data_IF_874190034918
#
_entry.id   IF_874190034918
#
_cell.length_a   1.000
_cell.length_b   1.000
_cell.length_c   1.000
_cell.angle_alpha   90.00
_cell.angle_beta   90.00
_cell.angle_gamma   90.00
#
_symmetry.space_group_name_H-M   'P 1'
#
loop_
_entity.id
_entity.type
_entity.pdbx_description
1 polymer ?
2 water ?
#
# COMPACT_ATOMS: atom_id res chain seq x y z
N UNK A 1 32.21 -5.30 17.77
CA UNK A 1 32.59 -6.76 17.74
C UNK A 1 34.02 -7.00 18.24
N UNK A 2 34.17 -7.66 19.39
CA UNK A 2 33.06 -8.23 20.17
C UNK A 2 32.22 -7.14 20.85
N UNK A 3 30.93 -7.11 20.55
CA UNK A 3 30.01 -6.14 21.14
C UNK A 3 29.94 -6.33 22.65
N UNK A 4 29.76 -5.25 23.39
CA UNK A 4 29.51 -5.32 24.82
C UNK A 4 28.25 -6.14 25.04
N UNK A 5 28.27 -7.08 26.00
CA UNK A 5 27.08 -7.90 26.27
C UNK A 5 25.98 -7.06 26.88
N UNK A 6 24.73 -7.40 26.57
CA UNK A 6 23.60 -6.68 27.16
C UNK A 6 23.48 -6.99 28.64
N UNK A 7 23.34 -5.93 29.45
CA UNK A 7 22.98 -6.12 30.85
C UNK A 7 21.49 -5.83 30.97
N UNK A 8 20.75 -6.84 31.40
CA UNK A 8 19.30 -6.73 31.57
C UNK A 8 18.97 -5.90 32.81
N UNK A 9 17.87 -5.17 32.75
CA UNK A 9 17.44 -4.31 33.85
C UNK A 9 16.05 -4.70 34.32
N UNK A 10 15.91 -4.98 35.61
CA UNK A 10 14.63 -5.36 36.19
C UNK A 10 13.80 -4.15 36.50
N UNK A 11 12.51 -4.19 36.12
CA UNK A 11 11.60 -3.16 36.58
C UNK A 11 11.18 -3.43 38.02
N UNK A 12 10.63 -2.41 38.66
CA UNK A 12 10.01 -2.60 39.97
C UNK A 12 8.51 -2.72 39.71
N UNK A 13 7.94 -3.85 40.13
CA UNK A 13 6.53 -4.12 39.87
C UNK A 13 5.65 -3.96 41.10
N UNK A 14 4.37 -3.68 40.88
CA UNK A 14 3.43 -3.38 41.96
C UNK A 14 2.07 -4.04 41.69
N UNK A 15 1.95 -5.37 41.94
CA UNK A 15 0.71 -6.08 41.60
C UNK A 15 -0.53 -5.50 42.30
N UNK A 16 -0.34 -4.91 43.47
CA UNK A 16 -1.47 -4.34 44.22
C UNK A 16 -1.56 -2.81 44.13
N UNK A 17 -0.73 -2.24 43.25
CA UNK A 17 -0.86 -0.84 42.83
C UNK A 17 -0.41 -0.74 41.38
N UNK A 18 -1.15 -1.44 40.51
CA UNK A 18 -0.74 -1.67 39.13
C UNK A 18 -0.74 -0.42 38.26
N UNK A 19 -1.57 0.58 38.59
CA UNK A 19 -1.66 1.77 37.74
C UNK A 19 -0.29 2.42 37.46
N UNK A 20 0.58 2.44 38.47
CA UNK A 20 1.92 3.02 38.28
C UNK A 20 2.76 2.20 37.28
N UNK A 21 2.60 0.88 37.30
CA UNK A 21 3.26 -0.01 36.33
C UNK A 21 2.67 0.20 34.95
N UNK A 22 1.36 0.35 34.90
CA UNK A 22 0.65 0.58 33.64
C UNK A 22 1.12 1.88 33.00
N UNK A 23 1.25 2.94 33.81
CA UNK A 23 1.80 4.22 33.36
C UNK A 23 3.20 4.02 32.75
N UNK A 24 4.09 3.35 33.49
CA UNK A 24 5.48 3.13 33.06
C UNK A 24 5.54 2.29 31.79
N UNK A 25 4.66 1.30 31.70
CA UNK A 25 4.64 0.41 30.54
C UNK A 25 4.12 1.10 29.28
N UNK A 26 3.15 1.99 29.44
CA UNK A 26 2.73 2.85 28.35
C UNK A 26 3.92 3.66 27.80
N UNK A 27 4.71 4.26 28.70
CA UNK A 27 5.86 5.06 28.28
C UNK A 27 6.89 4.20 27.55
N UNK A 28 7.12 2.98 28.05
CA UNK A 28 8.05 2.05 27.40
C UNK A 28 7.56 1.65 26.02
N UNK A 29 6.29 1.26 25.93
CA UNK A 29 5.68 0.85 24.65
C UNK A 29 5.73 1.99 23.63
N UNK A 30 5.38 3.20 24.07
CA UNK A 30 5.40 4.35 23.17
C UNK A 30 6.81 4.67 22.69
N UNK A 31 7.76 4.67 23.61
CA UNK A 31 9.17 4.84 23.26
C UNK A 31 9.61 3.84 22.19
N UNK A 32 9.34 2.55 22.41
CA UNK A 32 9.69 1.49 21.44
C UNK A 32 9.04 1.70 20.08
N UNK A 33 7.79 2.15 20.07
CA UNK A 33 7.09 2.44 18.83
C UNK A 33 7.76 3.59 18.05
N UNK A 34 8.17 4.62 18.78
CA UNK A 34 8.90 5.72 18.17
C UNK A 34 10.25 5.24 17.67
N UNK A 35 10.91 4.38 18.45
CA UNK A 35 12.18 3.80 18.03
C UNK A 35 12.01 3.00 16.74
N UNK A 36 10.94 2.21 16.66
CA UNK A 36 10.68 1.40 15.48
C UNK A 36 10.41 2.26 14.26
N UNK A 37 9.61 3.31 14.44
CA UNK A 37 9.33 4.27 13.37
C UNK A 37 10.66 4.80 12.81
N UNK A 38 11.54 5.23 13.71
CA UNK A 38 12.83 5.81 13.32
C UNK A 38 13.71 4.80 12.60
N UNK A 39 13.75 3.56 13.10
CA UNK A 39 14.60 2.54 12.50
C UNK A 39 14.08 2.06 11.14
N UNK A 40 12.76 1.91 11.03
CA UNK A 40 12.14 1.50 9.76
C UNK A 40 12.39 2.54 8.67
N UNK A 41 12.24 3.81 9.01
CA UNK A 41 12.45 4.88 8.03
C UNK A 41 13.90 4.93 7.58
N UNK A 42 14.82 4.71 8.53
CA UNK A 42 16.25 4.74 8.26
C UNK A 42 16.63 3.63 7.28
N UNK A 43 16.09 2.44 7.53
CA UNK A 43 16.32 1.31 6.65
C UNK A 43 15.66 1.53 5.28
N UNK A 44 14.44 2.03 5.27
CA UNK A 44 13.67 2.22 4.03
C UNK A 44 14.37 3.15 3.04
N UNK A 45 14.93 4.26 3.54
CA UNK A 45 15.60 5.23 2.67
C UNK A 45 16.77 4.60 1.91
N UNK A 46 17.54 3.78 2.62
CA UNK A 46 18.70 3.11 2.01
C UNK A 46 18.26 1.95 1.13
N UNK A 47 17.29 1.16 1.61
CA UNK A 47 16.76 0.04 0.83
C UNK A 47 16.15 0.50 -0.48
N UNK A 48 15.45 1.64 -0.44
CA UNK A 48 14.89 2.24 -1.65
C UNK A 48 15.94 2.57 -2.69
N UNK A 49 16.98 3.29 -2.29
CA UNK A 49 18.00 3.69 -3.25
C UNK A 49 18.76 2.47 -3.77
N UNK A 50 19.05 1.53 -2.87
CA UNK A 50 19.69 0.27 -3.26
C UNK A 50 18.87 -0.48 -4.30
N UNK A 51 17.55 -0.55 -4.07
CA UNK A 51 16.62 -1.22 -4.96
C UNK A 51 16.50 -0.52 -6.31
N UNK A 52 16.54 0.81 -6.29
CA UNK A 52 16.42 1.61 -7.51
C UNK A 52 17.60 1.39 -8.43
N UNK A 53 18.76 1.16 -7.85
CA UNK A 53 20.01 1.07 -8.58
C UNK A 53 20.49 -0.37 -8.83
N UNK A 54 19.83 -1.34 -8.21
CA UNK A 54 20.26 -2.73 -8.24
C UNK A 54 19.98 -3.46 -9.54
N UNK A 55 18.97 -3.01 -10.27
CA UNK A 55 18.45 -3.71 -11.48
C UNK A 55 18.18 -5.17 -11.10
N UNK A 56 17.41 -5.32 -10.03
CA UNK A 56 17.26 -6.60 -9.36
C UNK A 56 15.87 -6.74 -8.73
N UNK A 57 15.04 -7.65 -9.28
CA UNK A 57 13.72 -7.93 -8.71
C UNK A 57 13.77 -8.29 -7.23
N UNK A 58 14.79 -9.04 -6.82
CA UNK A 58 14.94 -9.40 -5.41
C UNK A 58 14.94 -8.17 -4.50
N UNK A 59 15.69 -7.14 -4.90
CA UNK A 59 15.75 -5.90 -4.14
C UNK A 59 14.40 -5.22 -4.01
N UNK A 60 13.64 -5.18 -5.11
CA UNK A 60 12.31 -4.58 -5.12
C UNK A 60 11.36 -5.39 -4.22
N UNK A 61 11.48 -6.72 -4.30
CA UNK A 61 10.64 -7.63 -3.51
C UNK A 61 10.80 -7.39 -2.01
N UNK A 62 12.05 -7.26 -1.58
CA UNK A 62 12.33 -7.05 -0.15
C UNK A 62 11.94 -5.63 0.26
N UNK A 63 12.05 -4.69 -0.68
CA UNK A 63 11.62 -3.34 -0.39
C UNK A 63 10.12 -3.29 -0.14
N UNK A 64 9.34 -3.99 -0.96
CA UNK A 64 7.89 -4.09 -0.76
C UNK A 64 7.56 -4.74 0.59
N UNK A 65 8.30 -5.80 0.92
CA UNK A 65 8.17 -6.45 2.23
C UNK A 65 8.43 -5.48 3.39
N UNK A 66 9.46 -4.65 3.24
CA UNK A 66 9.82 -3.65 4.24
C UNK A 66 8.71 -2.62 4.42
N UNK A 67 8.13 -2.19 3.30
CA UNK A 67 6.99 -1.28 3.30
C UNK A 67 5.79 -1.89 4.01
N UNK A 68 5.56 -3.18 3.79
CA UNK A 68 4.49 -3.90 4.48
C UNK A 68 4.66 -3.87 5.98
N UNK A 69 5.88 -4.08 6.43
CA UNK A 69 6.17 -4.08 7.86
C UNK A 69 6.07 -2.67 8.43
N UNK A 70 6.52 -1.68 7.66
CA UNK A 70 6.42 -0.30 8.07
C UNK A 70 4.96 0.08 8.30
N UNK A 71 4.08 -0.32 7.38
CA UNK A 71 2.65 -0.04 7.51
C UNK A 71 2.02 -0.71 8.73
N UNK A 72 2.35 -1.98 8.92
CA UNK A 72 1.87 -2.79 10.06
C UNK A 72 2.31 -2.17 11.38
N UNK A 73 3.60 -1.86 11.48
CA UNK A 73 4.15 -1.26 12.70
C UNK A 73 3.53 0.12 12.91
N UNK A 74 3.46 0.90 11.84
CA UNK A 74 2.84 2.22 11.86
C UNK A 74 1.39 2.24 12.36
N UNK A 75 0.56 1.32 11.86
CA UNK A 75 -0.87 1.27 12.22
C UNK A 75 -1.11 0.92 13.70
N UNK A 76 -0.13 0.26 14.32
CA UNK A 76 -0.21 -0.11 15.72
C UNK A 76 -0.17 1.10 16.67
N UNK A 77 0.37 2.22 16.20
CA UNK A 77 0.47 3.42 17.02
C UNK A 77 -0.90 3.94 17.48
N UNK A 78 -1.84 4.05 16.56
CA UNK A 78 -3.18 4.52 16.94
C UNK A 78 -3.97 3.43 17.64
N UNK A 79 -3.67 2.18 17.32
CA UNK A 79 -4.27 1.04 18.04
C UNK A 79 -3.88 1.10 19.52
N UNK A 80 -2.62 1.42 19.79
CA UNK A 80 -2.10 1.62 21.15
C UNK A 80 -2.96 2.62 21.93
N UNK A 81 -3.26 3.76 21.29
CA UNK A 81 -4.06 4.78 21.95
C UNK A 81 -5.50 4.30 22.20
N UNK A 82 -6.05 3.55 21.26
CA UNK A 82 -7.37 2.93 21.46
C UNK A 82 -7.30 1.97 22.66
N UNK A 83 -6.22 1.19 22.72
CA UNK A 83 -6.02 0.25 23.83
C UNK A 83 -5.94 0.96 25.18
N UNK A 84 -5.21 2.07 25.21
CA UNK A 84 -5.05 2.86 26.42
C UNK A 84 -6.35 3.52 26.83
N UNK A 85 -7.13 3.97 25.85
CA UNK A 85 -8.48 4.51 26.09
C UNK A 85 -9.36 3.47 26.78
N UNK A 86 -9.37 2.24 26.27
CA UNK A 86 -10.14 1.14 26.90
C UNK A 86 -9.63 0.83 28.30
N UNK A 87 -8.31 0.76 28.43
CA UNK A 87 -7.65 0.36 29.67
C UNK A 87 -7.96 1.29 30.85
N UNK A 88 -7.89 2.60 30.61
CA UNK A 88 -8.12 3.59 31.66
C UNK A 88 -9.32 4.49 31.37
N UNK A 89 -10.52 4.10 31.81
CA UNK A 89 -10.73 2.88 32.58
C UNK A 89 -11.99 2.12 32.19
N UNK B 1 31.66 3.48 1.28
CA UNK B 1 31.01 4.41 2.26
C UNK B 1 30.12 3.68 3.27
N UNK B 2 30.63 3.56 4.50
CA UNK B 2 29.90 2.98 5.63
C UNK B 2 28.89 4.01 6.15
N UNK B 3 27.61 3.63 6.13
CA UNK B 3 26.53 4.54 6.54
C UNK B 3 26.66 4.96 7.99
N UNK B 4 26.29 6.22 8.27
CA UNK B 4 26.31 6.76 9.62
C UNK B 4 25.27 6.04 10.48
N UNK B 5 25.67 5.61 11.70
CA UNK B 5 24.75 4.94 12.63
C UNK B 5 23.56 5.80 13.00
N UNK B 6 22.42 5.17 13.23
CA UNK B 6 21.22 5.89 13.64
C UNK B 6 21.30 6.31 15.10
N UNK B 7 21.00 7.58 15.36
CA UNK B 7 20.89 8.07 16.73
C UNK B 7 19.40 8.14 17.07
N UNK B 8 18.98 7.34 18.05
CA UNK B 8 17.57 7.26 18.41
C UNK B 8 17.16 8.48 19.23
N UNK B 9 15.90 8.90 19.05
CA UNK B 9 15.36 10.06 19.74
C UNK B 9 14.20 9.63 20.63
N UNK B 10 14.36 9.83 21.95
CA UNK B 10 13.34 9.48 22.92
C UNK B 10 12.23 10.52 22.94
N UNK B 11 10.97 10.07 22.81
CA UNK B 11 9.86 11.01 22.96
C UNK B 11 9.61 11.31 24.43
N UNK B 12 8.86 12.38 24.70
CA UNK B 12 8.37 12.66 26.04
C UNK B 12 6.94 12.15 26.08
N UNK B 13 6.65 11.25 27.03
CA UNK B 13 5.34 10.63 27.11
C UNK B 13 4.57 11.11 28.33
N UNK B 14 3.24 11.02 28.25
CA UNK B 14 2.36 11.62 29.25
C UNK B 14 1.18 10.69 29.56
N UNK B 15 1.42 9.63 30.37
CA UNK B 15 0.37 8.63 30.61
C UNK B 15 -0.89 9.22 31.24
N UNK B 16 -0.74 10.33 31.96
CA UNK B 16 -1.87 10.99 32.62
C UNK B 16 -2.37 12.26 31.91
N UNK B 17 -1.82 12.53 30.74
CA UNK B 17 -2.32 13.54 29.81
C UNK B 17 -2.13 13.03 28.38
N UNK B 18 -2.76 11.90 28.10
CA UNK B 18 -2.43 11.14 26.88
C UNK B 18 -2.86 11.84 25.59
N UNK B 19 -3.84 12.75 25.68
CA UNK B 19 -4.32 13.47 24.49
C UNK B 19 -3.18 14.13 23.70
N UNK B 20 -2.23 14.74 24.40
CA UNK B 20 -1.10 15.38 23.69
C UNK B 20 -0.17 14.38 23.00
N UNK B 21 -0.03 13.20 23.60
CA UNK B 21 0.71 12.09 22.98
C UNK B 21 -0.01 11.58 21.74
N UNK B 22 -1.34 11.50 21.84
CA UNK B 22 -2.17 11.02 20.75
C UNK B 22 -2.09 11.98 19.55
N UNK B 23 -2.15 13.28 19.83
CA UNK B 23 -1.93 14.31 18.80
C UNK B 23 -0.58 14.13 18.10
N UNK B 24 0.47 13.98 18.90
CA UNK B 24 1.84 13.84 18.41
C UNK B 24 2.02 12.58 17.58
N UNK B 25 1.36 11.50 18.02
CA UNK B 25 1.49 10.21 17.33
C UNK B 25 0.67 10.19 16.03
N UNK B 26 -0.46 10.88 16.03
CA UNK B 26 -1.16 11.11 14.76
C UNK B 26 -0.22 11.79 13.77
N UNK B 27 0.49 12.83 14.21
CA UNK B 27 1.36 13.57 13.28
C UNK B 27 2.45 12.64 12.78
N UNK B 28 2.97 11.81 13.66
CA UNK B 28 4.04 10.85 13.28
C UNK B 28 3.52 9.80 12.29
N UNK B 29 2.38 9.19 12.61
CA UNK B 29 1.75 8.22 11.73
C UNK B 29 1.42 8.83 10.36
N UNK B 30 0.84 10.04 10.36
CA UNK B 30 0.54 10.71 9.10
C UNK B 30 1.79 10.96 8.27
N UNK B 31 2.84 11.48 8.91
CA UNK B 31 4.11 11.74 8.25
C UNK B 31 4.62 10.45 7.58
N UNK B 32 4.68 9.36 8.33
CA UNK B 32 5.14 8.06 7.84
C UNK B 32 4.32 7.57 6.65
N UNK B 33 2.99 7.74 6.71
CA UNK B 33 2.15 7.30 5.61
C UNK B 33 2.41 8.10 4.34
N UNK B 34 2.63 9.41 4.48
CA UNK B 34 3.02 10.25 3.34
C UNK B 34 4.38 9.82 2.81
N UNK B 35 5.33 9.55 3.70
CA UNK B 35 6.64 9.03 3.31
C UNK B 35 6.53 7.73 2.52
N UNK B 36 5.72 6.81 3.03
CA UNK B 36 5.56 5.53 2.34
C UNK B 36 4.97 5.70 0.95
N UNK B 37 3.96 6.55 0.84
CA UNK B 37 3.33 6.85 -0.44
C UNK B 37 4.37 7.34 -1.45
N UNK B 38 5.23 8.25 -1.00
CA UNK B 38 6.26 8.83 -1.85
C UNK B 38 7.29 7.80 -2.26
N UNK B 39 7.70 6.95 -1.30
CA UNK B 39 8.71 5.93 -1.58
C UNK B 39 8.17 4.83 -2.49
N UNK B 40 6.94 4.41 -2.25
CA UNK B 40 6.31 3.38 -3.05
C UNK B 40 6.13 3.84 -4.49
N UNK B 41 5.65 5.06 -4.66
CA UNK B 41 5.51 5.61 -6.01
C UNK B 41 6.84 5.71 -6.73
N UNK B 42 7.87 6.15 -5.99
CA UNK B 42 9.23 6.32 -6.54
C UNK B 42 9.77 4.98 -7.04
N UNK B 43 9.69 3.96 -6.20
CA UNK B 43 10.08 2.61 -6.59
C UNK B 43 9.24 2.10 -7.78
N UNK B 44 7.92 2.30 -7.72
CA UNK B 44 7.02 1.77 -8.75
C UNK B 44 7.31 2.28 -10.16
N UNK B 45 7.63 3.57 -10.28
CA UNK B 45 7.93 4.15 -11.59
C UNK B 45 9.13 3.47 -12.24
N UNK B 46 10.15 3.18 -11.43
CA UNK B 46 11.37 2.53 -11.91
C UNK B 46 11.13 1.04 -12.17
N UNK B 47 10.44 0.38 -11.24
CA UNK B 47 10.12 -1.04 -11.38
C UNK B 47 9.27 -1.27 -12.62
N UNK B 48 8.35 -0.34 -12.91
CA UNK B 48 7.51 -0.43 -14.11
C UNK B 48 8.35 -0.40 -15.38
N UNK B 49 9.24 0.58 -15.48
CA UNK B 49 10.04 0.71 -16.70
C UNK B 49 10.98 -0.47 -16.86
N UNK B 50 11.54 -0.95 -15.75
CA UNK B 50 12.40 -2.13 -15.76
C UNK B 50 11.65 -3.35 -16.27
N UNK B 51 10.41 -3.51 -15.82
CA UNK B 51 9.58 -4.66 -16.19
C UNK B 51 9.18 -4.62 -17.66
N UNK B 52 8.87 -3.41 -18.15
CA UNK B 52 8.42 -3.22 -19.51
C UNK B 52 9.53 -3.56 -20.50
N UNK B 53 10.77 -3.27 -20.12
CA UNK B 53 11.90 -3.45 -21.03
C UNK B 53 12.65 -4.78 -20.86
N UNK B 54 12.18 -5.63 -19.96
CA UNK B 54 12.93 -6.82 -19.54
C UNK B 54 12.46 -8.16 -20.11
N UNK B 55 11.37 -8.18 -20.87
CA UNK B 55 10.59 -9.43 -21.12
C UNK B 55 11.00 -10.52 -20.14
N UNK B 56 10.62 -10.29 -18.89
CA UNK B 56 10.99 -11.12 -17.77
C UNK B 56 9.76 -11.22 -16.88
N UNK B 57 9.15 -12.42 -16.82
CA UNK B 57 8.00 -12.64 -15.94
C UNK B 57 8.33 -12.26 -14.49
N UNK B 58 9.57 -12.51 -14.08
CA UNK B 58 10.02 -12.16 -12.73
C UNK B 58 9.85 -10.67 -12.42
N UNK B 59 10.17 -9.81 -13.39
CA UNK B 59 9.99 -8.36 -13.22
C UNK B 59 8.52 -7.97 -13.11
N UNK B 60 7.67 -8.61 -13.92
CA UNK B 60 6.22 -8.36 -13.87
C UNK B 60 5.70 -8.75 -12.49
N UNK B 61 6.13 -9.92 -12.02
CA UNK B 61 5.68 -10.47 -10.75
C UNK B 61 5.99 -9.54 -9.58
N UNK B 62 7.21 -9.01 -9.53
CA UNK B 62 7.58 -8.09 -8.44
C UNK B 62 6.89 -6.74 -8.57
N UNK B 63 6.65 -6.31 -9.81
CA UNK B 63 5.89 -5.09 -10.00
C UNK B 63 4.47 -5.26 -9.44
N UNK B 64 3.87 -6.43 -9.68
CA UNK B 64 2.53 -6.74 -9.13
C UNK B 64 2.55 -6.71 -7.60
N UNK B 65 3.57 -7.33 -7.01
CA UNK B 65 3.80 -7.28 -5.55
C UNK B 65 3.89 -5.85 -5.01
N UNK B 66 4.66 -5.00 -5.67
CA UNK B 66 4.75 -3.59 -5.34
C UNK B 66 3.39 -2.87 -5.39
N UNK B 67 2.61 -3.14 -6.42
CA UNK B 67 1.26 -2.57 -6.54
C UNK B 67 0.37 -3.02 -5.39
N UNK B 68 0.52 -4.28 -4.99
CA UNK B 68 -0.22 -4.83 -3.85
C UNK B 68 0.07 -4.05 -2.59
N UNK B 69 1.35 -3.77 -2.36
CA UNK B 69 1.75 -3.02 -1.19
C UNK B 69 1.30 -1.57 -1.24
N UNK B 70 1.31 -0.99 -2.44
CA UNK B 70 0.85 0.37 -2.63
C UNK B 70 -0.64 0.49 -2.29
N UNK B 71 -1.41 -0.50 -2.74
CA UNK B 71 -2.83 -0.54 -2.43
C UNK B 71 -3.09 -0.66 -0.93
N UNK B 72 -2.36 -1.56 -0.29
CA UNK B 72 -2.48 -1.76 1.16
C UNK B 72 -2.15 -0.49 1.95
N UNK B 73 -1.00 0.10 1.62
CA UNK B 73 -0.56 1.35 2.23
C UNK B 73 -1.58 2.48 1.96
N UNK B 74 -2.05 2.61 0.72
CA UNK B 74 -3.15 3.51 0.37
C UNK B 74 -4.37 3.43 1.25
N UNK B 75 -4.89 2.21 1.44
CA UNK B 75 -6.10 1.94 2.22
C UNK B 75 -5.95 2.38 3.65
N UNK B 76 -4.72 2.29 4.17
CA UNK B 76 -4.48 2.60 5.57
C UNK B 76 -4.55 4.10 5.86
N UNK B 77 -4.30 4.91 4.84
CA UNK B 77 -4.40 6.36 4.97
C UNK B 77 -5.82 6.79 5.41
N UNK B 78 -6.83 6.25 4.73
CA UNK B 78 -8.23 6.55 5.06
C UNK B 78 -8.64 5.92 6.39
N UNK B 79 -8.12 4.71 6.65
CA UNK B 79 -8.42 4.02 7.89
C UNK B 79 -7.87 4.78 9.09
N UNK B 80 -6.71 5.42 8.91
CA UNK B 80 -6.12 6.30 9.93
C UNK B 80 -7.10 7.39 10.36
N UNK B 81 -7.78 8.01 9.38
CA UNK B 81 -8.74 9.06 9.71
C UNK B 81 -9.96 8.52 10.45
N UNK B 82 -10.42 7.35 10.04
CA UNK B 82 -11.49 6.65 10.75
C UNK B 82 -11.10 6.34 12.19
N UNK B 83 -9.87 5.86 12.38
CA UNK B 83 -9.32 5.59 13.72
C UNK B 83 -9.27 6.83 14.59
N UNK B 84 -8.83 7.94 14.02
CA UNK B 84 -8.79 9.22 14.73
C UNK B 84 -10.19 9.72 15.09
N UNK B 85 -11.14 9.56 14.17
CA UNK B 85 -12.54 9.93 14.42
C UNK B 85 -13.11 9.15 15.61
N UNK B 86 -12.77 7.86 15.67
CA UNK B 86 -13.20 6.97 16.75
C UNK B 86 -12.57 7.35 18.08
N UNK B 87 -11.29 7.75 18.05
CA UNK B 87 -10.57 8.16 19.26
C UNK B 87 -11.13 9.43 19.88
N UNK B 88 -11.53 10.39 19.03
CA UNK B 88 -12.25 11.59 19.49
C UNK B 88 -13.67 11.26 19.99
N UNK B 89 -14.16 10.08 19.63
CA UNK B 89 -15.46 9.60 20.06
C UNK B 89 -15.36 8.90 21.40
N UNK B 90 -16.14 7.83 21.57
CA UNK B 90 -16.17 7.05 22.81
C UNK B 90 -16.51 5.58 22.59
N UNK C 1 20.26 4.38 -13.73
CA UNK C 1 21.16 4.41 -12.54
C UNK C 1 22.49 5.11 -12.86
N UNK C 2 23.03 5.90 -11.93
CA UNK C 2 22.51 6.08 -10.56
C UNK C 2 21.37 7.09 -10.53
N UNK C 3 20.19 6.61 -10.18
CA UNK C 3 18.99 7.46 -10.11
C UNK C 3 19.16 8.54 -9.06
N UNK C 4 18.51 9.68 -9.28
CA UNK C 4 18.49 10.74 -8.29
C UNK C 4 17.81 10.18 -7.04
N UNK C 5 18.43 10.39 -5.86
CA UNK C 5 17.80 9.97 -4.61
C UNK C 5 16.45 10.64 -4.39
N UNK C 6 15.55 9.94 -3.72
CA UNK C 6 14.25 10.53 -3.41
C UNK C 6 14.42 11.55 -2.30
N UNK C 7 13.82 12.72 -2.47
CA UNK C 7 13.79 13.74 -1.44
C UNK C 7 12.38 13.72 -0.83
N UNK C 8 12.29 13.30 0.42
CA UNK C 8 11.00 13.16 1.10
C UNK C 8 10.40 14.53 1.42
N UNK C 9 9.07 14.60 1.35
CA UNK C 9 8.32 15.81 1.68
C UNK C 9 7.47 15.57 2.94
N UNK C 10 7.78 16.30 4.00
CA UNK C 10 7.07 16.21 5.27
C UNK C 10 5.76 17.00 5.17
N UNK C 11 4.62 16.34 5.41
CA UNK C 11 3.37 17.09 5.39
C UNK C 11 3.23 17.98 6.63
N UNK C 12 2.30 18.94 6.56
CA UNK C 12 1.91 19.71 7.74
C UNK C 12 0.60 19.09 8.22
N UNK C 13 0.58 18.66 9.48
CA UNK C 13 -0.57 17.96 10.04
C UNK C 13 -1.29 18.81 11.07
N UNK C 14 -2.54 18.45 11.33
CA UNK C 14 -3.44 19.27 12.13
C UNK C 14 -4.32 18.38 13.02
N UNK C 15 -3.75 17.81 14.11
CA UNK C 15 -4.53 16.86 14.93
C UNK C 15 -5.78 17.50 15.53
N UNK C 16 -5.77 18.82 15.69
CA UNK C 16 -6.93 19.53 16.23
C UNK C 16 -7.71 20.35 15.21
N UNK C 17 -7.40 20.11 13.93
CA UNK C 17 -8.21 20.61 12.81
C UNK C 17 -8.10 19.57 11.68
N UNK C 18 -8.49 18.35 12.00
CA UNK C 18 -8.16 17.20 11.15
C UNK C 18 -8.87 17.19 9.80
N UNK C 19 -9.99 17.90 9.69
CA UNK C 19 -10.74 17.91 8.43
C UNK C 19 -9.89 18.33 7.23
N UNK C 20 -9.01 19.31 7.40
CA UNK C 20 -8.16 19.71 6.27
C UNK C 20 -7.14 18.62 5.91
N UNK C 21 -6.67 17.88 6.92
CA UNK C 21 -5.80 16.72 6.68
C UNK C 21 -6.56 15.62 5.92
N UNK C 22 -7.80 15.38 6.33
CA UNK C 22 -8.66 14.38 5.69
C UNK C 22 -8.91 14.71 4.23
N UNK C 23 -9.22 15.99 3.95
CA UNK C 23 -9.42 16.50 2.59
C UNK C 23 -8.17 16.23 1.76
N UNK C 24 -7.03 16.65 2.30
CA UNK C 24 -5.73 16.49 1.62
C UNK C 24 -5.40 15.03 1.35
N UNK C 25 -5.66 14.19 2.36
CA UNK C 25 -5.31 12.78 2.26
C UNK C 25 -6.24 12.05 1.30
N UNK C 26 -7.51 12.42 1.25
CA UNK C 26 -8.41 11.94 0.20
C UNK C 26 -7.83 12.23 -1.20
N UNK C 27 -7.39 13.47 -1.42
CA UNK C 27 -6.85 13.87 -2.73
C UNK C 27 -5.61 13.06 -3.06
N UNK C 28 -4.77 12.83 -2.05
CA UNK C 28 -3.54 12.05 -2.22
C UNK C 28 -3.83 10.59 -2.58
N UNK C 29 -4.71 9.97 -1.79
CA UNK C 29 -5.11 8.58 -2.02
C UNK C 29 -5.75 8.42 -3.40
N UNK C 30 -6.65 9.34 -3.76
CA UNK C 30 -7.28 9.28 -5.07
C UNK C 30 -6.25 9.42 -6.18
N UNK C 31 -5.35 10.38 -6.06
CA UNK C 31 -4.26 10.53 -7.02
C UNK C 31 -3.48 9.23 -7.19
N UNK C 32 -3.04 8.65 -6.07
CA UNK C 32 -2.33 7.37 -6.07
C UNK C 32 -3.11 6.23 -6.74
N UNK C 33 -4.40 6.16 -6.49
CA UNK C 33 -5.23 5.11 -7.07
C UNK C 33 -5.31 5.27 -8.59
N UNK C 34 -5.41 6.52 -9.05
CA UNK C 34 -5.40 6.82 -10.48
C UNK C 34 -4.05 6.47 -11.08
N UNK C 35 -2.97 6.80 -10.37
CA UNK C 35 -1.62 6.43 -10.81
C UNK C 35 -1.48 4.91 -10.96
N UNK C 36 -2.00 4.16 -9.99
CA UNK C 36 -1.94 2.70 -10.04
C UNK C 36 -2.71 2.14 -11.21
N UNK C 37 -3.89 2.71 -11.46
CA UNK C 37 -4.69 2.34 -12.62
C UNK C 37 -3.87 2.46 -13.90
N UNK C 38 -3.19 3.60 -14.06
CA UNK C 38 -2.39 3.87 -15.24
C UNK C 38 -1.22 2.91 -15.35
N UNK C 39 -0.54 2.67 -14.22
CA UNK C 39 0.65 1.82 -14.19
C UNK C 39 0.31 0.35 -14.45
N UNK C 40 -0.75 -0.12 -13.80
CA UNK C 40 -1.19 -1.51 -14.00
C UNK C 40 -1.58 -1.78 -15.45
N UNK C 41 -2.32 -0.86 -16.05
CA UNK C 41 -2.73 -1.01 -17.45
C UNK C 41 -1.53 -1.01 -18.40
N UNK C 42 -0.61 -0.08 -18.16
CA UNK C 42 0.61 0.04 -18.98
C UNK C 42 1.42 -1.26 -18.93
N UNK C 43 1.60 -1.80 -17.73
CA UNK C 43 2.24 -3.11 -17.56
C UNK C 43 1.44 -4.24 -18.23
N UNK C 44 0.13 -4.27 -18.01
CA UNK C 44 -0.71 -5.36 -18.51
C UNK C 44 -0.68 -5.50 -20.03
N UNK C 45 -0.70 -4.37 -20.73
CA UNK C 45 -0.69 -4.43 -22.20
C UNK C 45 0.57 -5.10 -22.74
N UNK C 46 1.71 -4.80 -22.13
CA UNK C 46 2.99 -5.37 -22.53
C UNK C 46 3.14 -6.82 -22.04
N UNK C 47 2.74 -7.09 -20.80
CA UNK C 47 2.79 -8.45 -20.25
C UNK C 47 1.93 -9.39 -21.09
N UNK C 48 0.79 -8.89 -21.57
CA UNK C 48 -0.12 -9.69 -22.40
C UNK C 48 0.51 -10.08 -23.73
N UNK C 49 1.07 -9.11 -24.43
CA UNK C 49 1.63 -9.40 -25.75
C UNK C 49 2.88 -10.26 -25.60
N UNK C 50 3.64 -10.06 -24.53
CA UNK C 50 4.81 -10.92 -24.26
C UNK C 50 4.38 -12.36 -24.00
N UNK C 51 3.31 -12.52 -23.21
CA UNK C 51 2.78 -13.83 -22.87
C UNK C 51 2.21 -14.55 -24.09
N UNK C 52 1.56 -13.80 -24.98
CA UNK C 52 0.92 -14.35 -26.18
C UNK C 52 1.95 -14.90 -27.13
N UNK C 53 3.12 -14.26 -27.16
CA UNK C 53 4.16 -14.63 -28.13
C UNK C 53 5.25 -15.52 -27.54
N UNK C 54 5.17 -15.75 -26.23
CA UNK C 54 6.21 -16.50 -25.51
C UNK C 54 6.11 -18.03 -25.60
N UNK C 55 4.91 -18.55 -25.89
CA UNK C 55 4.59 -19.99 -25.75
C UNK C 55 5.27 -20.53 -24.49
N UNK C 56 4.91 -19.93 -23.37
CA UNK C 56 5.60 -20.10 -22.12
C UNK C 56 4.58 -20.06 -20.99
N UNK C 57 4.35 -21.22 -20.33
CA UNK C 57 3.41 -21.27 -19.22
C UNK C 57 3.77 -20.26 -18.13
N UNK C 58 5.06 -20.02 -17.92
CA UNK C 58 5.47 -19.06 -16.88
C UNK C 58 4.93 -17.64 -17.16
N UNK C 59 4.95 -17.24 -18.43
CA UNK C 59 4.40 -15.95 -18.83
C UNK C 59 2.90 -15.85 -18.58
N UNK C 60 2.18 -16.94 -18.86
CA UNK C 60 0.74 -16.93 -18.67
C UNK C 60 0.41 -16.86 -17.18
N UNK C 61 1.18 -17.61 -16.39
CA UNK C 61 1.04 -17.67 -14.94
C UNK C 61 1.20 -16.30 -14.29
N UNK C 62 2.25 -15.59 -14.66
CA UNK C 62 2.50 -14.25 -14.12
C UNK C 62 1.47 -13.24 -14.62
N UNK C 63 1.05 -13.38 -15.87
CA UNK C 63 -0.01 -12.54 -16.38
C UNK C 63 -1.30 -12.70 -15.55
N UNK C 64 -1.64 -13.95 -15.24
CA UNK C 64 -2.79 -14.22 -14.40
C UNK C 64 -2.63 -13.53 -13.04
N UNK C 65 -1.42 -13.62 -12.47
CA UNK C 65 -1.13 -12.97 -11.19
C UNK C 65 -1.28 -11.46 -11.28
N UNK C 66 -0.80 -10.87 -12.37
CA UNK C 66 -0.96 -9.43 -12.63
C UNK C 66 -2.44 -9.06 -12.70
N UNK C 67 -3.23 -9.87 -13.40
CA UNK C 67 -4.67 -9.64 -13.49
C UNK C 67 -5.31 -9.69 -12.13
N UNK C 68 -4.87 -10.62 -11.29
CA UNK C 68 -5.35 -10.72 -9.91
C UNK C 68 -5.11 -9.45 -9.12
N UNK C 69 -3.90 -8.91 -9.21
CA UNK C 69 -3.57 -7.66 -8.52
C UNK C 69 -4.39 -6.49 -9.07
N UNK C 70 -4.57 -6.45 -10.39
CA UNK C 70 -5.35 -5.38 -11.04
C UNK C 70 -6.77 -5.37 -10.49
N UNK C 71 -7.34 -6.55 -10.33
CA UNK C 71 -8.70 -6.67 -9.78
C UNK C 71 -8.75 -6.19 -8.34
N UNK C 72 -7.77 -6.60 -7.55
CA UNK C 72 -7.70 -6.26 -6.13
C UNK C 72 -7.53 -4.75 -5.96
N UNK C 73 -6.66 -4.15 -6.77
CA UNK C 73 -6.42 -2.72 -6.73
C UNK C 73 -7.64 -1.94 -7.23
N UNK C 74 -8.21 -2.38 -8.36
CA UNK C 74 -9.37 -1.73 -8.95
C UNK C 74 -10.58 -1.67 -8.00
N UNK C 75 -10.81 -2.76 -7.25
CA UNK C 75 -11.89 -2.87 -6.26
C UNK C 75 -11.83 -1.79 -5.17
N UNK C 76 -10.62 -1.34 -4.86
CA UNK C 76 -10.44 -0.42 -3.74
C UNK C 76 -10.86 1.01 -4.06
N UNK C 77 -10.94 1.33 -5.35
CA UNK C 77 -11.38 2.67 -5.76
C UNK C 77 -12.80 2.97 -5.27
N UNK C 78 -13.74 2.06 -5.47
CA UNK C 78 -15.10 2.26 -4.96
C UNK C 78 -15.19 2.08 -3.45
N UNK C 79 -14.36 1.18 -2.91
CA UNK C 79 -14.29 1.02 -1.45
C UNK C 79 -13.85 2.30 -0.78
N UNK C 80 -12.95 3.03 -1.44
CA UNK C 80 -12.53 4.32 -0.94
C UNK C 80 -13.68 5.33 -0.82
N UNK C 81 -14.57 5.36 -1.81
CA UNK C 81 -15.72 6.25 -1.72
C UNK C 81 -16.68 5.88 -0.59
N UNK C 82 -16.85 4.57 -0.35
CA UNK C 82 -17.62 4.08 0.79
C UNK C 82 -17.00 4.56 2.10
N UNK C 83 -15.67 4.43 2.22
CA UNK C 83 -14.93 4.90 3.39
C UNK C 83 -15.14 6.40 3.62
N UNK C 84 -15.04 7.18 2.53
CA UNK C 84 -15.23 8.63 2.59
C UNK C 84 -16.66 8.98 2.98
N UNK C 85 -17.63 8.23 2.45
CA UNK C 85 -19.04 8.40 2.82
C UNK C 85 -19.24 8.19 4.33
N UNK C 86 -18.63 7.14 4.88
CA UNK C 86 -18.73 6.86 6.31
C UNK C 86 -18.04 7.94 7.13
N UNK C 87 -16.91 8.40 6.63
CA UNK C 87 -16.13 9.46 7.28
C UNK C 87 -16.92 10.76 7.45
N UNK C 88 -17.78 11.08 6.47
CA UNK C 88 -18.70 12.21 6.56
C UNK C 88 -19.89 11.95 7.49
N UNK C 89 -20.16 10.66 7.75
CA UNK C 89 -21.36 10.24 8.47
C UNK C 89 -21.28 10.24 9.99
N UNK C 90 -22.13 9.42 10.60
CA UNK C 90 -22.33 9.42 12.06
C UNK C 90 -21.21 8.75 12.85
N UNK C 91 -20.96 7.47 12.56
CA UNK C 91 -19.99 6.63 13.30
C UNK C 91 -19.83 6.99 14.78
N UNK D 1 11.24 -3.82 -28.61
CA UNK D 1 11.21 -4.17 -27.16
C UNK D 1 11.65 -3.03 -26.23
N UNK D 2 11.92 -1.86 -26.81
CA UNK D 2 12.24 -0.67 -26.03
C UNK D 2 10.99 0.20 -25.91
N UNK D 3 10.59 0.47 -24.67
CA UNK D 3 9.35 1.20 -24.43
C UNK D 3 9.58 2.61 -23.89
N UNK D 4 8.70 3.51 -24.30
CA UNK D 4 8.68 4.88 -23.80
C UNK D 4 8.18 4.87 -22.36
N UNK D 5 8.74 5.74 -21.50
CA UNK D 5 8.28 5.78 -20.13
C UNK D 5 6.80 6.14 -20.02
N UNK D 6 6.14 5.66 -18.96
CA UNK D 6 4.75 6.05 -18.74
C UNK D 6 4.68 7.50 -18.30
N UNK D 7 3.78 8.26 -18.91
CA UNK D 7 3.49 9.61 -18.46
C UNK D 7 2.23 9.56 -17.59
N UNK D 8 2.40 9.87 -16.32
CA UNK D 8 1.27 9.89 -15.38
C UNK D 8 0.41 11.14 -15.55
N UNK D 9 -0.91 10.96 -15.47
CA UNK D 9 -1.84 12.09 -15.60
C UNK D 9 -2.55 12.27 -14.28
N UNK D 10 -2.48 13.47 -13.72
CA UNK D 10 -3.13 13.77 -12.44
C UNK D 10 -4.62 14.01 -12.61
N UNK D 11 -5.45 13.33 -11.80
CA UNK D 11 -6.87 13.66 -11.80
C UNK D 11 -7.11 14.93 -10.99
N UNK D 12 -8.29 15.54 -11.17
CA UNK D 12 -8.68 16.65 -10.31
C UNK D 12 -9.70 16.13 -9.31
N UNK D 13 -9.40 16.29 -8.04
CA UNK D 13 -10.26 15.79 -6.98
C UNK D 13 -10.99 16.91 -6.27
N UNK D 14 -12.07 16.53 -5.59
CA UNK D 14 -13.01 17.46 -5.01
C UNK D 14 -13.50 16.94 -3.67
N UNK D 15 -12.67 17.06 -2.61
CA UNK D 15 -13.03 16.44 -1.32
C UNK D 15 -14.36 16.95 -0.75
N UNK D 16 -14.74 18.17 -1.12
CA UNK D 16 -15.98 18.78 -0.61
C UNK D 16 -17.12 18.82 -1.64
N UNK D 17 -16.87 18.17 -2.78
CA UNK D 17 -17.93 17.87 -3.75
C UNK D 17 -17.62 16.52 -4.37
N UNK D 18 -17.56 15.49 -3.52
CA UNK D 18 -17.02 14.18 -3.89
C UNK D 18 -17.85 13.39 -4.90
N UNK D 19 -19.15 13.68 -5.00
CA UNK D 19 -20.02 12.96 -5.94
C UNK D 19 -19.54 12.98 -7.40
N UNK D 20 -18.98 14.09 -7.87
CA UNK D 20 -18.45 14.11 -9.24
C UNK D 20 -17.21 13.22 -9.40
N UNK D 21 -16.41 13.12 -8.34
CA UNK D 21 -15.27 12.21 -8.31
C UNK D 21 -15.74 10.76 -8.31
N UNK D 22 -16.80 10.49 -7.55
CA UNK D 22 -17.34 9.15 -7.42
C UNK D 22 -17.86 8.69 -8.78
N UNK D 23 -18.56 9.59 -9.48
CA UNK D 23 -19.08 9.30 -10.83
C UNK D 23 -17.92 8.95 -11.77
N UNK D 24 -16.87 9.77 -11.76
CA UNK D 24 -15.70 9.56 -12.63
C UNK D 24 -14.97 8.26 -12.29
N UNK D 25 -14.88 7.98 -11.00
CA UNK D 25 -14.19 6.76 -10.54
C UNK D 25 -14.99 5.49 -10.87
N UNK D 26 -16.30 5.55 -10.76
CA UNK D 26 -17.14 4.46 -11.28
C UNK D 26 -16.83 4.17 -12.76
N UNK D 27 -16.74 5.22 -13.58
CA UNK D 27 -16.46 5.05 -15.01
C UNK D 27 -15.08 4.46 -15.23
N UNK D 28 -14.11 4.90 -14.42
CA UNK D 28 -12.74 4.35 -14.56
C UNK D 28 -12.70 2.87 -14.16
N UNK D 29 -13.32 2.56 -13.03
CA UNK D 29 -13.38 1.18 -12.51
C UNK D 29 -14.08 0.25 -13.51
N UNK D 30 -15.23 0.68 -14.01
CA UNK D 30 -15.97 -0.12 -14.99
C UNK D 30 -15.15 -0.32 -16.27
N UNK D 31 -14.52 0.74 -16.76
CA UNK D 31 -13.63 0.63 -17.91
C UNK D 31 -12.55 -0.42 -17.70
N UNK D 32 -11.89 -0.36 -16.55
CA UNK D 32 -10.81 -1.29 -16.21
C UNK D 32 -11.29 -2.74 -16.13
N UNK D 33 -12.48 -2.93 -15.57
CA UNK D 33 -13.09 -4.26 -15.53
C UNK D 33 -13.37 -4.81 -16.93
N UNK D 34 -13.83 -3.95 -17.83
CA UNK D 34 -14.04 -4.34 -19.22
C UNK D 34 -12.70 -4.66 -19.89
N UNK D 35 -11.69 -3.85 -19.63
CA UNK D 35 -10.34 -4.12 -20.13
C UNK D 35 -9.82 -5.48 -19.64
N UNK D 36 -10.01 -5.78 -18.36
CA UNK D 36 -9.52 -7.05 -17.82
C UNK D 36 -10.23 -8.23 -18.46
N UNK D 37 -11.53 -8.11 -18.67
CA UNK D 37 -12.32 -9.13 -19.36
C UNK D 37 -11.74 -9.41 -20.74
N UNK D 38 -11.44 -8.34 -21.48
CA UNK D 38 -10.90 -8.46 -22.83
C UNK D 38 -9.50 -9.07 -22.83
N UNK D 39 -8.66 -8.65 -21.89
CA UNK D 39 -7.28 -9.17 -21.83
C UNK D 39 -7.25 -10.64 -21.42
N UNK D 40 -8.06 -10.98 -20.41
CA UNK D 40 -8.15 -12.37 -19.95
C UNK D 40 -8.65 -13.31 -21.05
N UNK D 41 -9.69 -12.89 -21.78
CA UNK D 41 -10.21 -13.71 -22.87
C UNK D 41 -9.17 -13.89 -23.98
N UNK D 42 -8.49 -12.80 -24.31
CA UNK D 42 -7.46 -12.81 -25.36
C UNK D 42 -6.35 -13.81 -25.02
N UNK D 43 -5.90 -13.76 -23.76
CA UNK D 43 -4.87 -14.69 -23.28
C UNK D 43 -5.41 -16.12 -23.26
N UNK D 44 -6.62 -16.29 -22.74
CA UNK D 44 -7.22 -17.62 -22.62
C UNK D 44 -7.33 -18.35 -23.97
N UNK D 45 -7.74 -17.62 -25.01
CA UNK D 45 -7.90 -18.27 -26.32
C UNK D 45 -6.57 -18.89 -26.81
N UNK D 46 -5.49 -18.15 -26.60
CA UNK D 46 -4.16 -18.61 -27.02
C UNK D 46 -3.61 -19.68 -26.07
N UNK D 47 -3.77 -19.48 -24.77
CA UNK D 47 -3.31 -20.44 -23.77
C UNK D 47 -4.00 -21.79 -23.97
N UNK D 48 -5.27 -21.75 -24.37
CA UNK D 48 -6.02 -22.98 -24.62
C UNK D 48 -5.44 -23.78 -25.77
N UNK D 49 -5.18 -23.11 -26.89
CA UNK D 49 -4.65 -23.80 -28.06
C UNK D 49 -3.24 -24.31 -27.81
N UNK D 50 -2.44 -23.52 -27.07
CA UNK D 50 -1.10 -23.95 -26.69
C UNK D 50 -1.14 -25.19 -25.81
N UNK D 51 -2.04 -25.19 -24.83
CA UNK D 51 -2.23 -26.32 -23.93
C UNK D 51 -2.75 -27.57 -24.64
N UNK D 52 -3.65 -27.37 -25.60
CA UNK D 52 -4.20 -28.48 -26.37
C UNK D 52 -3.13 -29.16 -27.20
N UNK D 53 -2.20 -28.37 -27.73
CA UNK D 53 -1.15 -28.89 -28.60
C UNK D 53 0.18 -29.24 -27.92
N UNK D 54 0.32 -28.89 -26.65
CA UNK D 54 1.60 -29.08 -25.95
C UNK D 54 1.83 -30.48 -25.38
N UNK D 55 0.75 -31.25 -25.16
CA UNK D 55 0.81 -32.54 -24.45
C UNK D 55 1.71 -32.38 -23.22
N UNK D 56 1.32 -31.43 -22.39
CA UNK D 56 2.15 -30.97 -21.29
C UNK D 56 1.24 -30.61 -20.12
N UNK D 57 1.38 -31.33 -19.00
CA UNK D 57 0.57 -31.04 -17.82
C UNK D 57 0.77 -29.61 -17.35
N UNK D 58 1.98 -29.09 -17.51
CA UNK D 58 2.29 -27.70 -17.12
C UNK D 58 1.39 -26.69 -17.83
N UNK D 59 1.14 -26.91 -19.12
CA UNK D 59 0.26 -26.02 -19.89
C UNK D 59 -1.19 -26.10 -19.40
N UNK D 60 -1.64 -27.32 -19.10
CA UNK D 60 -2.98 -27.53 -18.58
C UNK D 60 -3.12 -26.84 -17.22
N UNK D 61 -2.12 -27.04 -16.35
CA UNK D 61 -2.10 -26.46 -15.00
C UNK D 61 -2.23 -24.95 -15.04
N UNK D 62 -1.46 -24.30 -15.92
CA UNK D 62 -1.50 -22.84 -16.02
C UNK D 62 -2.81 -22.36 -16.68
N UNK D 63 -3.34 -23.12 -17.63
CA UNK D 63 -4.64 -22.80 -18.21
C UNK D 63 -5.75 -22.83 -17.15
N UNK D 64 -5.71 -23.83 -16.28
CA UNK D 64 -6.65 -23.90 -15.15
C UNK D 64 -6.52 -22.65 -14.27
N UNK D 65 -5.28 -22.28 -13.93
CA UNK D 65 -5.02 -21.08 -13.13
C UNK D 65 -5.64 -19.82 -13.77
N UNK D 66 -5.48 -19.71 -15.08
CA UNK D 66 -6.03 -18.59 -15.85
C UNK D 66 -7.55 -18.56 -15.79
N UNK D 67 -8.19 -19.72 -15.91
CA UNK D 67 -9.64 -19.82 -15.79
C UNK D 67 -10.10 -19.39 -14.41
N UNK D 68 -9.30 -19.72 -13.40
CA UNK D 68 -9.59 -19.33 -12.02
C UNK D 68 -9.63 -17.83 -11.86
N UNK D 69 -8.63 -17.16 -12.44
CA UNK D 69 -8.56 -15.70 -12.40
C UNK D 69 -9.68 -15.06 -13.21
N UNK D 70 -10.00 -15.67 -14.35
CA UNK D 70 -11.11 -15.21 -15.19
C UNK D 70 -12.42 -15.21 -14.41
N UNK D 71 -12.69 -16.30 -13.69
CA UNK D 71 -13.89 -16.39 -12.85
C UNK D 71 -13.91 -15.34 -11.74
N UNK D 72 -12.79 -15.19 -11.05
CA UNK D 72 -12.66 -14.23 -9.95
C UNK D 72 -12.90 -12.81 -10.46
N UNK D 73 -12.16 -12.44 -11.50
CA UNK D 73 -12.28 -11.13 -12.11
C UNK D 73 -13.70 -10.89 -12.65
N UNK D 74 -14.26 -11.92 -13.29
CA UNK D 74 -15.64 -11.92 -13.76
C UNK D 74 -16.70 -11.70 -12.65
N UNK D 75 -16.51 -12.37 -11.50
CA UNK D 75 -17.40 -12.22 -10.33
C UNK D 75 -17.47 -10.79 -9.80
N UNK D 76 -16.40 -10.04 -10.03
CA UNK D 76 -16.27 -8.71 -9.46
C UNK D 76 -17.12 -7.65 -10.18
N UNK D 77 -17.48 -7.92 -11.43
CA UNK D 77 -18.32 -6.99 -12.19
C UNK D 77 -19.69 -6.78 -11.54
N UNK D 78 -20.33 -7.87 -11.14
CA UNK D 78 -21.63 -7.73 -10.50
C UNK D 78 -21.51 -7.20 -9.08
N UNK D 79 -20.41 -7.55 -8.41
CA UNK D 79 -20.10 -6.99 -7.10
C UNK D 79 -19.93 -5.47 -7.16
N UNK D 80 -19.31 -4.98 -8.24
CA UNK D 80 -19.19 -3.53 -8.50
C UNK D 80 -20.56 -2.86 -8.47
N UNK D 81 -21.53 -3.47 -9.14
CA UNK D 81 -22.88 -2.90 -9.21
C UNK D 81 -23.56 -2.92 -7.84
N UNK D 82 -23.37 -3.99 -7.09
CA UNK D 82 -23.90 -4.08 -5.72
C UNK D 82 -23.31 -2.98 -4.84
N UNK D 83 -22.00 -2.75 -4.97
CA UNK D 83 -21.30 -1.66 -4.28
C UNK D 83 -21.86 -0.28 -4.63
N UNK D 84 -22.09 -0.06 -5.93
CA UNK D 84 -22.66 1.19 -6.40
C UNK D 84 -24.09 1.40 -5.87
N UNK D 85 -24.87 0.33 -5.82
CA UNK D 85 -26.23 0.37 -5.26
C UNK D 85 -26.18 0.78 -3.79
N UNK D 86 -25.23 0.20 -3.04
CA UNK D 86 -25.04 0.56 -1.63
C UNK D 86 -24.52 2.00 -1.48
N UNK D 87 -23.59 2.42 -2.35
CA UNK D 87 -23.11 3.81 -2.36
C UNK D 87 -24.22 4.86 -2.51
N UNK D 88 -25.13 4.63 -3.45
CA UNK D 88 -26.30 5.51 -3.65
C UNK D 88 -27.25 5.53 -2.44
N UNK D 89 -27.27 4.44 -1.69
CA UNK D 89 -28.12 4.33 -0.51
C UNK D 89 -27.59 5.16 0.64
#
# INVERSE_FOLDING_TARGET
>A
QVYAPLVLRDPVSNPNNRKIDQDDDYELVRRNMHYQSQMLLDMAKIALENAKNADSPRHVEVFAQLMGQMTTTNKEMLKMHKEMKDLAGAAVQK
>B
QVYAPLVLRDPVSNPNNRKIDQDDDYELVRRNMHYQSQMLLDMAKIALENAKNADSPRHVEVFAQLMGQMTTTNKEMLKMHKEMKDLAGAAVQK
>C
QVYAPLVLRDPVSNPNNRKIDQDDDYELVRRNMHYQSQMLLDMAKIALENAKNADSPRHVEVFAQLMGQMTTTNKEMLKMHKEMKDLAGAAVQK
>D
QVYAPLVLRDPVSNPNNRKIDQDDDYELVRRNMHYQSQMLLDMAKIALENAKNADSPRHVEVFAQLMGQMTTTNKEMLKMHKEMKDLAGAAVQK
#
